data_IF_633378956358
#
_entry.id   IF_633378956358
#
_cell.length_a   1.000
_cell.length_b   1.000
_cell.length_c   1.000
_cell.angle_alpha   90.00
_cell.angle_beta   90.00
_cell.angle_gamma   90.00
#
_symmetry.space_group_name_H-M   'P 1'
#
loop_
_entity.id
_entity.type
_entity.pdbx_description
1 polymer ?
#
# COMPACT_ATOMS: atom_id res chain seq x y z
N UNK A 1 16.82 35.92 -18.18
CA UNK A 1 17.95 36.83 -17.61
C UNK A 1 18.71 36.28 -16.12
N UNK A 2 20.04 36.20 -16.16
CA UNK A 2 20.83 35.75 -15.02
C UNK A 2 20.06 35.72 -13.74
N UNK A 3 19.43 36.22 -13.67
CA UNK A 3 18.08 36.76 -12.41
C UNK A 3 17.00 36.12 -12.17
N UNK A 4 16.83 35.03 -13.02
CA UNK A 4 15.87 34.14 -13.24
C UNK A 4 16.55 32.78 -12.92
N UNK A 5 17.91 32.85 -12.97
CA UNK A 5 18.72 31.31 -12.15
C UNK A 5 19.28 31.41 -11.52
N UNK A 6 19.27 32.56 -10.57
CA UNK A 6 19.64 33.36 -9.11
C UNK A 6 18.26 32.55 -8.22
N UNK A 7 17.02 33.17 -8.86
CA UNK A 7 15.95 33.09 -8.29
C UNK A 7 15.75 30.89 -8.09
N UNK A 8 15.94 30.73 -9.03
CA UNK A 8 15.87 29.30 -8.81
C UNK A 8 16.81 28.09 -8.01
N UNK A 9 18.08 29.03 -7.95
CA UNK A 9 19.12 28.43 -7.40
C UNK A 9 18.76 28.85 -5.76
N UNK A 10 18.21 29.94 -5.43
CA UNK A 10 17.85 30.23 -4.10
C UNK A 10 16.39 29.26 -4.16
N UNK A 11 15.47 28.92 -4.14
CA UNK A 11 14.09 28.24 -3.99
C UNK A 11 15.06 26.98 -4.14
N UNK A 12 15.78 26.44 -4.34
CA UNK A 12 16.75 24.62 -4.57
C UNK A 12 17.70 24.96 -3.28
N UNK A 13 17.64 25.95 -3.22
CA UNK A 13 18.82 25.95 -1.27
C UNK A 13 17.49 25.70 -0.03
N UNK A 14 16.63 27.05 -0.96
CA UNK A 14 15.56 26.80 0.70
C UNK A 14 14.92 25.35 0.85
N UNK A 15 14.45 24.47 -0.22
CA UNK A 15 13.94 23.20 -0.46
C UNK A 15 15.00 22.34 -0.15
N UNK A 16 16.10 22.41 -0.18
CA UNK A 16 16.78 21.58 0.32
C UNK A 16 17.32 21.82 2.15
N UNK A 17 17.64 22.56 2.70
CA UNK A 17 17.66 23.57 3.89
C UNK A 17 15.84 22.97 4.68
N UNK A 18 14.98 23.06 4.13
CA UNK A 18 14.04 22.16 4.58
C UNK A 18 13.42 21.27 4.76
N UNK A 19 14.37 20.29 3.81
CA UNK A 19 14.73 18.79 3.65
C UNK A 19 15.33 18.64 5.11
N UNK A 20 16.46 18.97 4.93
CA UNK A 20 18.01 18.34 6.24
C UNK A 20 16.85 18.67 7.47
N UNK A 21 16.19 20.14 7.78
CA UNK A 21 15.88 20.34 8.77
C UNK A 21 13.64 19.19 9.38
N UNK A 22 13.51 18.87 8.06
CA UNK A 22 12.89 18.26 8.61
C UNK A 22 12.73 16.76 9.03
N UNK A 23 14.04 16.36 8.70
CA UNK A 23 14.67 15.18 8.81
C UNK A 23 15.16 14.95 10.16
N UNK A 24 15.69 15.76 10.72
CA UNK A 24 16.35 16.06 12.31
C UNK A 24 14.78 16.11 13.61
N UNK A 25 14.15 17.19 12.73
CA UNK A 25 13.10 17.15 13.46
C UNK A 25 11.96 15.54 13.85
N UNK A 26 12.19 14.92 12.75
CA UNK A 26 11.73 13.83 12.15
C UNK A 26 12.16 12.35 13.63
N UNK A 27 13.74 12.50 13.64
CA UNK A 27 14.45 11.83 14.87
C UNK A 27 14.11 12.29 15.75
N UNK A 28 13.71 13.48 16.55
CA UNK A 28 13.45 13.92 17.51
C UNK A 28 12.09 13.68 18.01
N UNK A 29 11.35 13.57 17.09
CA UNK A 29 9.66 12.96 17.53
C UNK A 29 9.86 11.20 17.87
N UNK A 30 10.38 10.61 17.68
CA UNK A 30 10.46 8.78 17.30
C UNK A 30 10.37 9.26 19.19
N UNK A 31 11.14 9.77 20.13
CA UNK A 31 11.48 9.74 21.67
C UNK A 31 10.53 9.28 22.22
N UNK A 32 9.24 10.66 21.81
CA UNK A 32 7.99 11.09 22.74
C UNK A 32 6.72 10.09 22.49
N UNK A 33 6.65 9.34 21.60
CA UNK A 33 5.77 8.32 21.40
C UNK A 33 5.38 7.27 22.77
N UNK A 34 5.24 7.84 23.98
CA UNK A 34 4.73 6.50 25.13
C UNK A 34 3.46 7.68 25.63
N UNK A 35 1.96 6.99 25.92
CA UNK A 35 1.24 7.61 26.01
C UNK A 35 -0.25 8.23 24.99
N UNK A 36 -0.52 7.22 24.58
CA UNK A 36 -1.95 7.10 23.88
C UNK A 36 -2.77 5.65 24.66
N UNK A 37 -3.40 6.46 25.33
CA UNK A 37 -4.81 5.77 26.00
C UNK A 37 -5.57 4.80 24.92
N UNK A 38 -5.67 3.60 24.44
CA UNK A 38 -6.29 2.40 24.03
C UNK A 38 -7.66 1.79 24.72
N UNK A 39 -8.43 2.56 24.71
CA UNK A 39 -10.35 2.22 24.57
C UNK A 39 -10.53 0.74 23.69
N UNK A 40 -10.33 -0.29 24.49
CA UNK A 40 -11.07 -1.40 23.87
C UNK A 40 -12.04 -1.65 23.90
N UNK A 41 -13.53 -1.82 23.42
CA UNK A 41 -14.76 -1.95 23.80
C UNK A 41 -15.05 -3.60 23.91
N UNK A 42 -14.95 -4.04 24.99
CA UNK A 42 -15.55 -5.70 25.06
C UNK A 42 -16.79 -5.53 24.45
N UNK A 43 -17.11 -6.70 23.92
CA UNK A 43 -18.00 -7.46 23.41
C UNK A 43 -19.23 -7.94 24.86
N UNK A 44 -20.11 -7.94 24.68
CA UNK A 44 -21.26 -8.52 26.00
C UNK A 44 -21.15 -10.24 25.84
N UNK A 45 -20.82 -10.65 26.46
CA UNK A 45 -21.52 -11.98 26.63
C UNK A 45 -21.41 -12.57 28.11
N UNK A 46 -22.38 -12.82 29.02
CA UNK A 46 -22.95 -13.99 29.89
C UNK A 46 -22.09 -13.99 31.16
N UNK A 47 -22.85 -13.41 32.70
CA UNK A 47 -22.37 -13.72 34.15
C UNK A 47 -22.28 -14.56 33.99
N UNK A 48 -20.75 -14.74 34.57
CA UNK A 48 -20.65 -15.16 36.40
C UNK A 48 -19.84 -14.30 36.84
N UNK A 49 -19.75 -14.26 38.71
CA UNK A 49 -19.15 -13.60 39.13
C UNK A 49 -17.72 -14.56 40.03
N UNK A 50 -16.96 -13.63 40.06
CA UNK A 50 -16.82 -12.82 41.53
C UNK A 50 -15.54 -12.17 41.80
N UNK A 51 -15.85 -11.13 41.84
CA UNK A 51 -14.30 -10.27 43.26
C UNK A 51 -13.58 -10.54 43.41
N UNK A 52 -12.39 -9.74 43.07
CA UNK A 52 -11.92 -8.58 43.09
C UNK A 52 -10.64 -8.87 44.35
N UNK A 53 -9.31 -8.34 43.77
CA UNK A 53 -8.41 -7.31 45.01
C UNK A 53 -7.47 -8.23 45.62
N UNK A 54 -6.62 -6.83 45.54
CA UNK A 54 -4.59 -6.97 45.82
C UNK A 54 -3.51 -7.93 45.13
N UNK A 55 -2.74 -7.33 45.49
CA UNK A 55 -1.97 -6.43 45.54
C UNK A 55 -1.09 -6.59 46.54
N UNK A 56 0.74 -6.63 46.11
CA UNK A 56 1.62 -6.37 46.87
C UNK A 56 2.18 -7.36 47.73
N UNK A 57 3.29 -7.57 47.40
CA UNK A 57 4.39 -7.89 48.54
C UNK A 57 4.98 -9.53 48.31
N UNK A 58 6.22 -10.03 47.71
CA UNK A 58 7.26 -10.77 47.91
C UNK A 58 7.50 -10.93 49.27
N UNK A 59 7.60 -12.20 49.58
CA UNK A 59 7.47 -12.63 51.32
C UNK A 59 9.17 -13.00 51.83
N UNK A 60 9.71 -12.82 52.57
CA UNK A 60 10.57 -13.59 53.37
C UNK A 60 10.75 -15.10 53.73
N UNK A 61 11.97 -15.44 53.23
CA UNK A 61 12.80 -16.40 54.33
C UNK A 61 11.86 -17.41 54.62
N UNK A 62 12.97 -18.63 55.39
CA UNK A 62 12.50 -20.60 55.37
C UNK A 62 12.51 -21.28 56.43
N UNK A 63 12.47 -22.45 56.18
CA UNK A 63 12.11 -23.35 56.98
C UNK A 63 10.70 -24.02 57.90
N UNK A 64 9.72 -24.45 57.89
CA UNK A 64 10.46 -26.48 58.00
C UNK A 64 9.26 -26.92 58.22
N UNK A 65 8.87 -28.49 57.65
CA UNK A 65 9.02 -29.34 57.72
C UNK A 65 8.01 -30.38 57.48
N UNK A 66 8.39 -31.84 57.89
CA UNK A 66 7.78 -32.66 57.42
C UNK A 66 6.24 -33.15 56.54
N UNK A 67 6.27 -34.51 55.90
CA UNK A 67 5.07 -35.32 55.90
C UNK A 67 4.66 -36.14 54.66
N UNK A 68 5.51 -37.21 53.68
CA UNK A 68 5.15 -37.84 53.28
C UNK A 68 3.61 -38.11 51.97
N UNK A 69 4.10 -38.47 51.01
CA UNK A 69 3.66 -39.26 50.14
C UNK A 69 2.18 -39.92 49.76
N UNK A 70 1.57 -39.38 47.93
CA UNK A 70 1.21 -40.88 47.64
C UNK A 70 0.83 -40.06 45.72
N UNK A 71 1.69 -40.46 45.35
CA UNK A 71 1.24 -41.32 43.98
C UNK A 71 0.48 -40.87 43.26
N UNK A 72 0.71 -40.36 41.48
CA UNK A 72 0.16 -40.73 40.35
C UNK A 72 -1.53 -40.54 39.81
N UNK A 73 -1.83 -39.31 38.93
CA UNK A 73 -1.67 -40.43 37.83
C UNK A 73 -2.45 -38.84 36.56
N UNK A 74 -1.91 -39.70 35.58
CA UNK A 74 -1.83 -38.67 34.29
C UNK A 74 -2.98 -37.75 33.82
N UNK A 75 -2.66 -36.85 33.50
CA UNK A 75 -3.68 -36.03 32.36
C UNK A 75 -2.55 -35.01 31.55
N UNK A 76 -2.25 -35.77 30.28
CA UNK A 76 -2.11 -34.98 29.10
C UNK A 76 -2.79 -34.44 28.37
N UNK A 77 -1.98 -32.65 28.38
CA UNK A 77 -2.69 -31.71 27.73
C UNK A 77 -1.41 -31.66 26.75
N UNK A 78 -1.49 -31.79 25.31
CA UNK A 78 -0.51 -31.37 24.44
C UNK A 78 -0.63 -29.86 24.21
N UNK A 79 1.29 -29.16 24.06
CA UNK A 79 1.51 -27.95 23.93
C UNK A 79 1.42 -27.53 22.62
N UNK A 80 0.59 -26.72 22.67
CA UNK A 80 -0.01 -26.01 21.09
C UNK A 80 1.52 -25.58 20.79
N UNK A 81 2.28 -26.55 19.74
CA UNK A 81 3.14 -26.08 18.15
C UNK A 81 2.67 -24.58 17.89
N UNK A 82 3.64 -23.68 18.34
CA UNK A 82 3.87 -22.03 17.59
C UNK A 82 4.08 -22.27 16.14
N UNK A 83 3.10 -22.66 14.96
CA UNK A 83 3.19 -22.60 13.66
C UNK A 83 3.85 -21.74 13.33
N UNK A 84 4.84 -21.94 12.54
CA UNK A 84 6.26 -20.91 12.09
C UNK A 84 5.51 -20.63 10.87
N UNK A 85 5.52 -19.59 10.65
CA UNK A 85 4.79 -19.01 9.75
C UNK A 85 5.87 -18.87 8.52
N UNK A 86 5.36 -19.36 7.47
CA UNK A 86 6.31 -19.64 6.13
C UNK A 86 6.14 -18.40 5.42
N UNK A 87 8.04 -17.95 4.82
CA UNK A 87 8.27 -16.54 4.24
C UNK A 87 7.51 -16.13 3.14
N UNK A 88 7.15 -15.07 2.86
CA UNK A 88 6.60 -15.04 1.53
C UNK A 88 7.37 -15.10 0.24
N UNK A 89 9.05 -15.95 0.06
CA UNK A 89 9.68 -15.69 -0.64
C UNK A 89 9.84 -17.20 -1.25
N UNK A 90 9.61 -17.98 0.07
CA UNK A 90 9.31 -19.62 0.22
C UNK A 90 8.31 -19.93 0.30
N UNK A 91 7.03 -19.48 -0.15
CA UNK A 91 5.65 -20.28 -0.91
C UNK A 91 6.13 -20.78 -1.62
N UNK A 92 5.12 -22.18 -1.36
CA UNK A 92 5.50 -23.38 -2.42
C UNK A 92 4.41 -22.55 -4.05
N UNK A 93 5.04 -22.53 -5.09
CA UNK A 93 4.27 -22.06 -6.53
C UNK A 93 3.70 -23.39 -7.23
N UNK A 94 2.78 -23.04 -7.62
CA UNK A 94 1.70 -23.73 -8.62
C UNK A 94 1.48 -22.37 -9.78
N UNK A 95 1.97 -22.31 -10.95
CA UNK A 95 1.68 -21.32 -11.44
C UNK A 95 0.90 -21.91 -13.03
N UNK A 96 0.19 -21.62 -12.70
CA UNK A 96 -0.87 -21.94 -14.75
C UNK A 96 -0.49 -21.00 -15.54
N UNK A 97 -0.02 -21.15 -16.22
CA UNK A 97 0.07 -20.66 -17.70
C UNK A 97 -1.15 -19.98 -17.94
N UNK A 98 -1.26 -18.55 -18.12
CA UNK A 98 -2.77 -17.88 -18.42
C UNK A 98 -2.78 -17.44 -19.89
N UNK A 99 -2.17 -18.25 -20.71
CA UNK A 99 -2.25 -17.90 -22.26
C UNK A 99 -3.07 -19.21 -22.37
N UNK A 100 -4.10 -18.75 -23.34
CA UNK A 100 -5.22 -19.11 -24.30
C UNK A 100 -4.75 -20.49 -24.22
N UNK A 101 -3.84 -20.57 -25.48
CA UNK A 101 -3.75 -22.36 -25.60
C UNK A 101 -3.10 -22.77 -24.49
N UNK A 102 -2.50 -22.71 -23.81
CA UNK A 102 -2.03 -23.21 -22.47
C UNK A 102 -1.92 -23.80 -21.34
N UNK A 103 -1.79 -24.89 -20.76
CA UNK A 103 -2.19 -25.74 -19.83
C UNK A 103 -1.70 -26.23 -19.04
N UNK A 104 -0.13 -25.34 -19.10
CA UNK A 104 1.26 -25.79 -18.24
C UNK A 104 1.16 -25.35 -17.22
N UNK A 105 1.46 -26.14 -16.03
CA UNK A 105 1.82 -25.66 -14.58
C UNK A 105 3.47 -25.76 -14.08
N UNK A 106 3.55 -24.74 -13.40
CA UNK A 106 4.84 -24.96 -13.16
C UNK A 106 5.55 -24.65 -11.57
N UNK A 107 6.12 -25.04 -10.83
CA UNK A 107 6.00 -25.07 -9.26
C UNK A 107 7.26 -24.19 -9.08
N UNK A 108 8.31 -23.90 -10.45
CA UNK A 108 9.96 -23.00 -10.44
C UNK A 108 9.29 -21.59 -10.93
N UNK A 109 9.65 -20.69 -10.57
CA UNK A 109 9.50 -19.24 -11.15
C UNK A 109 9.97 -19.03 -12.56
N UNK A 110 11.30 -19.60 -12.65
CA UNK A 110 12.18 -19.31 -13.40
C UNK A 110 12.11 -19.86 -14.75
N UNK A 111 11.58 -21.40 -14.50
CA UNK A 111 11.04 -22.31 -15.69
C UNK A 111 9.97 -21.55 -16.31
N UNK A 112 8.89 -21.03 -15.42
CA UNK A 112 7.70 -20.68 -15.88
C UNK A 112 7.96 -19.03 -16.41
N UNK A 113 8.95 -18.29 -16.22
CA UNK A 113 8.61 -17.07 -16.57
C UNK A 113 9.63 -17.41 -18.32
N UNK A 114 10.58 -18.40 -18.25
CA UNK A 114 11.06 -18.69 -19.82
C UNK A 114 10.27 -19.08 -20.63
N UNK A 115 9.00 -20.09 -20.12
CA UNK A 115 8.10 -20.68 -21.17
C UNK A 115 6.65 -19.63 -21.29
N UNK A 116 6.58 -18.54 -20.30
CA UNK A 116 6.27 -17.04 -20.46
C UNK A 116 6.43 -16.40 -21.79
N UNK A 117 7.88 -16.48 -22.03
CA UNK A 117 7.88 -15.60 -23.08
C UNK A 117 8.01 -16.36 -24.41
N UNK A 118 8.72 -17.62 -24.40
CA UNK A 118 8.34 -18.64 -25.98
C UNK A 118 7.24 -17.88 -26.22
N UNK A 119 5.63 -18.10 -25.75
CA UNK A 119 4.72 -17.48 -26.38
C UNK A 119 4.67 -16.07 -27.18
N UNK A 120 5.29 -15.40 -26.46
CA UNK A 120 5.95 -13.79 -27.04
C UNK A 120 6.74 -14.11 -28.57
N UNK A 121 7.92 -14.57 -28.00
CA UNK A 121 8.53 -14.96 -29.13
C UNK A 121 7.92 -16.10 -30.60
N UNK A 122 7.05 -17.15 -29.95
CA UNK A 122 6.75 -17.82 -31.40
C UNK A 122 5.72 -18.09 -31.56
N UNK A 123 4.43 -17.38 -30.94
CA UNK A 123 2.68 -17.57 -30.98
C UNK A 123 2.65 -16.12 -31.60
N UNK A 124 3.42 -15.30 -32.05
CA UNK A 124 2.92 -13.50 -32.70
C UNK A 124 3.35 -14.06 -34.14
N UNK A 125 2.05 -13.73 -35.14
CA UNK A 125 1.97 -13.81 -36.30
C UNK A 125 3.04 -12.44 -36.82
N UNK A 126 3.76 -12.46 -37.89
CA UNK A 126 3.71 -11.18 -38.33
C UNK A 126 3.05 -10.36 -39.09
N UNK A 127 2.90 -8.95 -38.68
CA UNK A 127 2.05 -8.09 -38.87
C UNK A 127 2.12 -6.82 -37.85
N UNK A 128 1.76 -5.34 -38.61
CA UNK A 128 1.85 -4.22 -37.59
C UNK A 128 1.20 -4.10 -36.26
N UNK A 129 -0.03 -4.87 -36.06
CA UNK A 129 -0.16 -4.97 -34.34
C UNK A 129 -0.31 -6.30 -33.65
N UNK A 130 0.13 -7.06 -32.51
CA UNK A 130 0.28 -7.94 -31.82
C UNK A 130 -0.85 -7.92 -31.13
N UNK A 131 -1.48 -9.10 -30.89
CA UNK A 131 -2.75 -8.91 -29.39
C UNK A 131 -2.06 -9.90 -28.79
N UNK A 132 -1.95 -9.67 -27.14
CA UNK A 132 -2.16 -10.34 -26.27
C UNK A 132 -3.08 -11.56 -25.86
N UNK A 133 -2.61 -12.83 -26.31
CA UNK A 133 -3.58 -13.45 -25.96
C UNK A 133 -3.09 -14.21 -24.85
N UNK A 134 -3.21 -13.74 -23.55
CA UNK A 134 -3.49 -14.39 -22.30
C UNK A 134 -4.71 -14.04 -21.60
N UNK A 135 -5.60 -14.57 -21.08
CA UNK A 135 -6.67 -14.92 -20.45
C UNK A 135 -7.47 -13.44 -19.88
N UNK A 136 -8.12 -12.74 -20.28
CA UNK A 136 -8.49 -11.84 -19.90
C UNK A 136 -7.73 -10.36 -20.52
N UNK A 137 -7.14 -10.33 -21.17
CA UNK A 137 -6.15 -9.33 -21.39
C UNK A 137 -6.70 -8.95 -22.95
N UNK A 138 -6.80 -7.44 -23.39
CA UNK A 138 -7.16 -6.83 -24.73
C UNK A 138 -6.20 -6.14 -24.99
N UNK A 139 -4.67 -5.82 -24.34
CA UNK A 139 -3.37 -5.44 -25.06
C UNK A 139 -3.07 -5.41 -26.18
N UNK A 140 -3.35 -4.36 -26.60
CA UNK A 140 -2.54 -4.27 -28.40
C UNK A 140 -1.06 -3.78 -28.59
N UNK A 141 -0.33 -4.36 -29.43
CA UNK A 141 1.12 -3.88 -29.04
C UNK A 141 1.63 -4.11 -30.23
N UNK A 142 2.52 -2.77 -30.64
CA UNK A 142 2.72 -2.83 -32.20
C UNK A 142 4.39 -2.81 -32.35
N UNK A 143 4.77 -3.40 -31.08
CA UNK A 143 6.29 -4.02 -30.88
C UNK A 143 6.55 -5.38 -30.04
N UNK A 144 7.50 -6.36 -30.69
CA UNK A 144 7.83 -7.24 -30.36
C UNK A 144 8.65 -7.63 -28.51
N UNK A 145 9.15 -6.67 -28.31
CA UNK A 145 9.73 -6.21 -27.36
C UNK A 145 9.25 -6.45 -26.32
N UNK A 146 8.43 -5.04 -26.54
CA UNK A 146 7.01 -4.81 -25.52
C UNK A 146 6.08 -5.65 -25.33
N UNK A 147 5.81 -6.83 -26.52
CA UNK A 147 4.94 -7.62 -25.81
C UNK A 147 5.68 -8.69 -24.96
N UNK A 148 6.92 -8.83 -25.37
CA UNK A 148 7.72 -9.98 -24.21
C UNK A 148 7.52 -9.51 -22.69
N UNK A 149 7.78 -7.64 -22.98
CA UNK A 149 7.66 -7.00 -21.21
C UNK A 149 6.38 -6.86 -20.65
N UNK A 150 5.35 -6.93 -21.56
CA UNK A 150 4.04 -7.25 -21.25
C UNK A 150 3.58 -8.69 -20.48
N UNK A 151 3.83 -9.51 -21.47
CA UNK A 151 3.53 -11.09 -20.90
C UNK A 151 4.20 -11.51 -20.33
N UNK A 152 5.88 -11.10 -19.95
CA UNK A 152 6.42 -11.15 -18.29
C UNK A 152 5.78 -10.56 -17.02
N UNK A 153 5.05 -9.27 -17.27
CA UNK A 153 4.73 -9.01 -16.14
C UNK A 153 2.88 -9.88 -15.55
N UNK A 154 2.51 -10.22 -17.06
CA UNK A 154 1.18 -11.52 -16.34
C UNK A 154 2.12 -12.14 -15.98
N UNK A 155 2.98 -13.20 -15.81
CA UNK A 155 3.90 -14.17 -15.15
C UNK A 155 4.63 -13.38 -14.11
N UNK A 156 4.71 -12.29 -13.40
CA UNK A 156 4.86 -11.71 -12.24
C UNK A 156 3.64 -11.45 -11.35
N UNK A 157 2.34 -11.20 -12.38
CA UNK A 157 1.48 -11.18 -11.16
C UNK A 157 0.70 -12.53 -10.74
N UNK A 158 0.76 -13.46 -11.47
CA UNK A 158 0.20 -14.36 -11.24
C UNK A 158 0.92 -15.45 -10.53
N UNK A 159 2.60 -15.46 -10.40
CA UNK A 159 3.22 -15.47 -9.36
C UNK A 159 2.80 -14.78 -7.94
N UNK A 160 2.89 -13.23 -7.95
CA UNK A 160 1.99 -12.50 -6.54
C UNK A 160 0.73 -12.77 -6.35
N UNK A 161 -0.42 -13.81 -7.36
CA UNK A 161 -1.81 -13.93 -6.78
C UNK A 161 -1.44 -15.44 -6.60
N UNK A 162 -0.68 -16.07 -6.90
CA UNK A 162 -0.28 -17.50 -6.49
C UNK A 162 0.03 -17.30 -4.90
N UNK A 163 1.12 -16.44 -4.56
CA UNK A 163 1.35 -16.46 -2.96
C UNK A 163 0.18 -15.95 -2.45
N UNK A 164 -0.62 -15.12 -2.68
CA UNK A 164 -1.73 -14.47 -2.35
C UNK A 164 -2.55 -15.35 -1.92
N UNK A 165 -2.67 -16.62 -2.59
CA UNK A 165 -3.79 -17.58 -2.48
C UNK A 165 -3.44 -18.52 -1.44
N UNK A 166 -2.39 -18.10 -1.57
CA UNK A 166 -1.37 -18.97 -0.53
C UNK A 166 -1.18 -18.99 1.46
N UNK A 167 -1.27 -17.35 0.98
CA UNK A 167 -1.45 -16.88 2.18
C UNK A 167 -2.63 -16.77 2.78
N UNK A 168 -3.92 -16.04 1.96
CA UNK A 168 -5.05 -16.86 2.45
C UNK A 168 -5.41 -18.21 2.65
N UNK A 169 -4.86 -19.12 1.92
CA UNK A 169 -5.64 -20.44 2.55
C UNK A 169 -4.79 -20.99 3.95
N UNK A 170 -4.02 -20.38 4.50
CA UNK A 170 -3.66 -20.59 6.11
C UNK A 170 -4.37 -19.60 7.11
N UNK A 171 -5.22 -19.06 6.64
CA UNK A 171 -5.51 -17.76 7.84
C UNK A 171 -6.96 -17.50 7.05
N UNK A 172 -8.22 -17.55 8.16
CA UNK A 172 -10.17 -17.21 7.71
C UNK A 172 -9.35 -15.76 7.88
N UNK A 173 -9.63 -14.80 6.95
CA UNK A 173 -9.37 -13.77 5.74
C UNK A 173 -11.08 -13.16 5.14
N UNK A 174 -11.84 -12.26 5.30
CA UNK A 174 -12.77 -12.31 4.50
C UNK A 174 -12.35 -11.89 2.97
N UNK A 175 -12.84 -12.49 2.29
CA UNK A 175 -13.29 -12.56 0.48
C UNK A 175 -13.19 -11.22 0.22
N UNK A 176 -12.44 -10.55 -0.96
CA UNK A 176 -12.59 -9.45 -1.48
C UNK A 176 -13.38 -9.74 -2.31
N UNK A 177 -14.33 -8.32 -2.26
CA UNK A 177 -15.40 -7.93 -2.73
C UNK A 177 -14.96 -6.47 -4.06
N UNK A 178 -13.85 -6.02 -4.25
CA UNK A 178 -13.35 -5.59 -5.22
C UNK A 178 -13.37 -6.14 -6.60
N UNK A 179 -13.79 -5.02 -7.65
CA UNK A 179 -13.64 -5.39 -8.91
C UNK A 179 -12.30 -5.85 -9.32
N UNK A 180 -11.74 -6.42 -10.54
CA UNK A 180 -10.53 -6.60 -11.00
C UNK A 180 -9.61 -5.25 -11.45
N UNK A 181 -9.13 -4.99 -11.11
CA UNK A 181 -8.34 -4.00 -10.94
C UNK A 181 -6.93 -4.04 -12.52
N UNK A 182 -7.52 -4.81 -13.54
CA UNK A 182 -6.70 -5.15 -15.01
C UNK A 182 -6.34 -4.74 -16.01
N UNK A 183 -5.97 -3.11 -15.42
CA UNK A 183 -5.25 -2.27 -16.12
C UNK A 183 -2.96 -3.12 -15.71
N UNK A 184 -2.36 -3.88 -16.76
CA UNK A 184 -1.56 -3.84 -16.60
C UNK A 184 -0.67 -2.98 -17.19
N UNK A 185 0.16 -2.31 -17.02
CA UNK A 185 1.13 -1.26 -17.12
C UNK A 185 2.10 -1.88 -18.48
N UNK A 186 1.87 -1.43 -19.20
CA UNK A 186 2.85 -1.37 -20.31
C UNK A 186 4.85 -0.51 -19.60
N UNK A 187 5.56 -1.11 -19.79
CA UNK A 187 6.75 -0.47 -18.91
C UNK A 187 7.75 -0.26 -20.64
N UNK A 188 7.22 0.87 -21.01
CA UNK A 188 7.77 0.92 -22.35
C UNK A 188 9.81 1.62 -22.58
N UNK A 189 10.14 2.02 -21.20
CA UNK A 189 11.50 2.46 -20.50
C UNK A 189 11.89 0.92 -19.68
N UNK A 190 11.06 0.00 -19.78
CA UNK A 190 11.95 -1.41 -18.90
C UNK A 190 12.09 -0.67 -17.70
N UNK A 191 13.17 -1.57 -17.10
CA UNK A 191 13.31 -1.04 -15.92
C UNK A 191 15.01 -1.06 -15.68
N UNK A 192 15.51 0.36 -14.93
CA UNK A 192 16.78 0.51 -14.67
C UNK A 192 17.34 0.25 -13.00
N UNK A 193 18.70 -0.08 -13.65
CA UNK A 193 19.40 -0.21 -11.75
C UNK A 193 20.58 0.93 -12.00
N UNK A 194 19.78 2.16 -10.81
CA UNK A 194 20.79 3.28 -10.49
C UNK A 194 21.85 2.79 -9.16
N UNK A 195 22.13 1.45 -9.02
CA UNK A 195 23.02 1.05 -8.82
C UNK A 195 24.59 1.57 -8.94
N UNK A 196 25.27 2.24 -7.85
CA UNK A 196 26.43 2.76 -8.25
C UNK A 196 27.25 2.11 -9.13
N UNK A 197 27.92 2.46 -10.36
CA UNK A 197 28.93 1.89 -11.03
C UNK A 197 27.88 0.75 -12.38
N UNK A 198 26.62 0.06 -11.81
CA UNK A 198 26.12 -0.66 -12.52
C UNK A 198 24.97 -0.14 -14.25
N UNK A 199 24.35 0.51 -13.89
CA UNK A 199 23.70 0.90 -14.85
C UNK A 199 22.51 0.26 -15.55
N UNK A 200 22.33 -1.22 -15.34
CA UNK A 200 21.76 -2.19 -15.89
C UNK A 200 20.37 -1.64 -16.17
N UNK A 201 20.05 -2.27 -17.71
CA UNK A 201 18.62 -1.58 -18.25
C UNK A 201 18.24 -3.64 -18.47
N UNK A 202 16.87 -3.93 -18.29
CA UNK A 202 16.24 -4.58 -18.05
C UNK A 202 14.98 -4.18 -18.90
N UNK A 203 14.56 -5.51 -19.94
CA UNK A 203 13.00 -5.50 -20.26
C UNK A 203 12.34 -6.30 -19.86
N UNK A 204 12.36 -6.82 -18.35
CA UNK A 204 11.79 -7.84 -18.22
C UNK A 204 11.60 -7.36 -17.04
N UNK A 205 10.64 -8.05 -15.77
CA UNK A 205 11.01 -7.42 -14.70
C UNK A 205 11.10 -8.91 -13.81
N UNK A 206 11.55 -9.94 -14.04
CA UNK A 206 11.92 -10.59 -13.51
C UNK A 206 13.72 -10.89 -13.63
N UNK A 207 14.21 -10.80 -14.55
CA UNK A 207 15.97 -10.80 -15.30
C UNK A 207 15.99 -9.29 -14.03
N UNK A 208 15.05 -8.00 -14.10
CA UNK A 208 15.26 -6.66 -12.87
C UNK A 208 15.61 -7.19 -11.69
N UNK A 209 14.66 -7.48 -11.26
CA UNK A 209 14.57 -8.46 -9.82
C UNK A 209 15.73 -9.69 -9.74
N UNK A 210 16.00 -10.35 -10.48
CA UNK A 210 16.98 -11.23 -10.25
C UNK A 210 18.14 -10.69 -10.15
N UNK A 211 18.75 -9.76 -11.19
CA UNK A 211 19.87 -9.48 -11.07
C UNK A 211 19.94 -8.25 -10.06
N UNK A 212 19.06 -7.62 -9.23
CA UNK A 212 19.06 -6.68 -7.68
C UNK A 212 19.61 -7.43 -6.62
N UNK A 213 19.04 -8.91 -6.93
CA UNK A 213 19.93 -9.91 -5.93
C UNK A 213 21.14 -10.36 -5.70
N UNK A 214 21.85 -10.25 -7.17
CA UNK A 214 23.14 -9.91 -7.23
C UNK A 214 23.98 -9.09 -5.94
N UNK A 215 23.69 -7.76 -6.44
CA UNK A 215 23.58 -6.89 -5.07
C UNK A 215 23.39 -6.93 -3.96
N UNK A 216 22.19 -7.96 -3.94
CA UNK A 216 22.14 -8.42 -2.59
C UNK A 216 23.32 -9.34 -1.75
N UNK A 217 24.00 -10.35 -3.06
CA UNK A 217 24.01 -11.55 -2.39
C UNK A 217 25.92 -11.30 -2.37
N UNK A 218 26.54 -10.20 -3.28
CA UNK A 218 27.42 -9.54 -3.11
C UNK A 218 28.23 -9.08 -1.55
N UNK A 219 27.11 -8.81 -0.90
CA UNK A 219 27.73 -8.70 0.98
C UNK A 219 27.41 -9.73 1.50
N UNK A 220 28.17 -9.61 3.05
CA UNK A 220 27.94 -10.61 3.25
C UNK A 220 26.98 -10.87 3.96
N UNK A 221 26.51 -12.56 4.23
CA UNK A 221 25.16 -12.27 5.24
C UNK A 221 24.70 -11.71 6.62
N UNK A 222 26.03 -11.80 7.12
CA UNK A 222 25.81 -11.23 8.37
C UNK A 222 27.20 -10.84 8.64
N UNK A 223 26.76 -8.84 9.12
CA UNK A 223 28.23 -8.18 9.20
C UNK A 223 28.83 -8.60 10.84
N UNK A 224 29.80 -8.34 10.81
CA UNK A 224 30.40 -8.90 12.23
C UNK A 224 30.33 -7.59 13.11
N UNK A 225 30.70 -7.35 14.07
CA UNK A 225 31.44 -6.26 14.54
C UNK A 225 31.92 -5.23 14.29
N UNK A 226 31.60 -4.28 14.15
CA UNK A 226 32.82 -3.52 13.05
C UNK A 226 31.84 -3.42 11.83
N UNK A 227 31.49 -4.03 10.91
CA UNK A 227 31.29 -4.46 9.18
C UNK A 227 29.74 -3.29 9.66
N UNK A 228 29.58 -2.84 8.03
CA UNK A 228 28.31 -2.02 7.61
C UNK A 228 28.25 -2.54 6.18
N UNK A 229 26.93 -3.09 5.43
CA UNK A 229 26.65 -3.08 4.18
C UNK A 229 25.74 -1.70 4.13
N UNK A 230 26.38 -1.01 2.85
CA UNK A 230 25.91 0.24 2.33
C UNK A 230 24.70 0.39 1.39
N UNK A 231 23.86 0.97 1.02
CA UNK A 231 23.18 0.56 0.29
C UNK A 231 23.82 1.53 -1.22
N UNK A 232 24.66 1.33 -2.14
CA UNK A 232 24.91 2.19 -2.83
C UNK A 232 24.26 2.35 -4.58
N UNK A 233 22.57 2.81 -3.85
CA UNK A 233 21.90 3.28 -4.73
C UNK A 233 21.92 4.67 -4.80
N UNK A 234 21.72 5.21 -6.04
CA UNK A 234 22.23 6.56 -6.32
C UNK A 234 21.44 7.65 -5.47
N UNK A 235 22.07 8.64 -4.65
CA UNK A 235 21.35 9.01 -3.91
C UNK A 235 20.75 8.48 -2.45
N UNK A 236 21.36 7.16 -2.46
CA UNK A 236 20.93 6.59 -0.70
C UNK A 236 22.11 6.84 0.10
N UNK A 237 21.71 6.71 1.30
CA UNK A 237 22.42 6.73 2.51
C UNK A 237 22.69 5.49 3.44
N UNK A 238 21.59 4.78 3.41
CA UNK A 238 21.28 3.81 3.77
C UNK A 238 22.19 2.78 4.56
N UNK A 239 22.36 2.49 5.72
CA UNK A 239 23.40 1.45 6.07
C UNK A 239 22.40 0.29 6.98
N UNK A 240 22.87 -0.89 7.11
CA UNK A 240 22.84 -1.94 7.70
C UNK A 240 23.51 -3.52 8.13
N UNK A 241 23.33 -4.05 8.49
CA UNK A 241 24.19 -5.12 9.42
C UNK A 241 24.04 -6.76 9.19
N UNK A 242 22.84 -6.58 7.75
CA UNK A 242 22.42 -7.85 7.18
C UNK A 242 21.90 -7.75 5.58
N UNK A 243 22.20 -8.92 5.11
CA UNK A 243 21.36 -8.92 3.90
C UNK A 243 20.35 -8.83 3.66
N UNK A 244 19.67 -9.43 4.62
CA UNK A 244 18.38 -9.11 4.62
C UNK A 244 17.64 -7.99 4.84
N UNK A 245 18.17 -7.11 5.20
CA UNK A 245 17.90 -5.65 5.59
C UNK A 245 17.85 -4.85 4.89
N UNK A 246 19.46 -5.06 3.51
CA UNK A 246 19.77 -4.66 2.40
C UNK A 246 18.54 -4.74 1.75
N UNK A 247 18.18 -6.39 1.44
CA UNK A 247 16.82 -6.56 0.64
C UNK A 247 15.86 -6.07 0.60
N UNK A 248 14.98 -6.02 1.64
CA UNK A 248 14.16 -5.47 1.96
C UNK A 248 14.22 -3.86 2.17
N UNK A 249 15.40 -3.24 2.03
CA UNK A 249 15.21 -1.79 1.67
C UNK A 249 15.12 -1.94 0.55
N UNK A 250 16.19 -2.21 -0.57
CA UNK A 250 16.18 -2.42 -1.91
C UNK A 250 14.69 -2.40 -2.77
N UNK A 251 13.67 -3.10 -2.10
CA UNK A 251 12.30 -2.82 -2.25
C UNK A 251 11.56 -1.70 -2.44
N UNK A 252 12.11 -0.60 -1.68
CA UNK A 252 12.04 0.84 -1.71
C UNK A 252 12.38 1.57 -2.80
N UNK A 253 13.75 1.22 -4.17
CA UNK A 253 14.33 1.52 -4.97
C UNK A 253 13.31 0.92 -5.90
N UNK A 254 13.45 0.32 -6.15
CA UNK A 254 12.36 -1.12 -7.28
C UNK A 254 11.24 -1.20 -7.05
N UNK A 255 10.59 -0.58 -6.55
CA UNK A 255 9.07 -0.90 -5.93
C UNK A 255 8.44 -2.27 -5.68
N UNK A 256 9.33 -3.31 -5.44
CA UNK A 256 8.99 -4.77 -5.44
C UNK A 256 7.75 -4.83 -5.09
N UNK A 257 6.64 -5.76 -5.59
CA UNK A 257 5.78 -6.05 -4.97
C UNK A 257 5.51 -7.64 -4.47
N UNK A 258 5.42 -8.35 -3.29
CA UNK A 258 6.02 -9.41 -2.80
C UNK A 258 4.34 -10.46 -2.59
N UNK A 259 3.79 -9.62 -2.62
CA UNK A 259 2.34 -10.57 -3.07
C UNK A 259 1.06 -9.66 -3.17
N UNK A 260 0.36 -10.18 -3.76
CA UNK A 260 -0.88 -9.65 -4.61
C UNK A 260 -2.41 -10.46 -3.96
N UNK A 261 -3.30 -9.83 -4.39
CA UNK A 261 -4.86 -10.15 -4.04
C UNK A 261 -5.52 -11.28 -5.40
N UNK A 262 -6.21 -12.30 -5.38
CA UNK A 262 -5.98 -13.04 -6.45
C UNK A 262 -7.22 -12.67 -7.02
N UNK A 263 -8.49 -12.32 -5.97
CA UNK A 263 -9.76 -11.63 -6.45
C UNK A 263 -9.10 -10.67 -7.32
N UNK A 264 -8.85 -9.54 -6.45
CA UNK A 264 -8.92 -7.90 -7.37
C UNK A 264 -7.84 -7.44 -7.94
N UNK A 265 -6.93 -8.74 -8.43
CA UNK A 265 -5.40 -8.32 -8.27
C UNK A 265 -4.50 -7.26 -8.07
N UNK A 266 -4.86 -6.66 -6.57
CA UNK A 266 -4.12 -5.63 -6.22
C UNK A 266 -2.64 -5.79 -5.49
N UNK A 267 -1.66 -4.88 -5.73
CA UNK A 267 -0.25 -5.54 -5.11
C UNK A 267 0.16 -4.75 -3.97
N UNK A 268 1.21 -5.36 -3.17
CA UNK A 268 1.22 -5.22 -1.60
C UNK A 268 2.59 -5.10 -1.40
N UNK A 269 3.57 -4.22 -1.29
CA UNK A 269 5.06 -4.39 -0.85
C UNK A 269 4.91 -5.22 0.39
N UNK A 270 4.10 -6.27 0.88
CA UNK A 270 4.49 -6.67 2.20
C UNK A 270 2.75 -7.22 2.95
N UNK A 271 3.37 -8.72 3.41
CA UNK A 271 2.01 -9.63 4.40
C UNK A 271 1.19 -8.43 5.14
N UNK A 272 1.64 -7.97 5.67
CA UNK A 272 0.92 -6.75 6.99
C UNK A 272 0.08 -5.58 5.75
N UNK A 273 0.55 -5.25 4.85
CA UNK A 273 -0.57 -4.69 3.47
C UNK A 273 -1.25 -5.32 3.47
N UNK A 274 -0.84 -6.34 2.66
CA UNK A 274 -2.17 -7.62 2.26
C UNK A 274 -3.11 -7.95 3.35
N UNK A 275 -2.56 -7.82 4.61
CA UNK A 275 -4.13 -8.16 5.50
C UNK A 275 -4.46 -7.11 5.69
N UNK A 276 -3.85 -5.47 6.07
CA UNK A 276 -4.86 -4.70 5.85
C UNK A 276 -5.79 -4.64 5.11
N UNK A 277 -5.73 -5.21 3.71
CA UNK A 277 -6.54 -4.71 2.31
C UNK A 277 -7.17 -5.62 2.68
N UNK A 278 -7.45 -7.45 3.37
CA UNK A 278 -8.85 -7.89 3.38
C UNK A 278 -9.07 -7.54 4.37
N UNK A 279 -8.54 -7.36 5.83
CA UNK A 279 -9.32 -6.92 6.54
C UNK A 279 -9.95 -5.49 6.91
N UNK A 280 -10.13 -4.77 5.66
CA UNK A 280 -10.70 -3.23 5.70
C UNK A 280 -12.23 -3.83 4.98
N UNK A 281 -12.19 -4.87 4.49
CA UNK A 281 -13.69 -5.39 4.05
C UNK A 281 -14.79 -6.36 4.82
N UNK A 282 -14.02 -6.52 6.13
CA UNK A 282 -14.87 -6.94 7.27
C UNK A 282 -16.05 -6.01 7.83
N UNK A 283 -16.75 -6.51 7.34
CA UNK A 283 -18.68 -5.72 7.95
C UNK A 283 -18.21 -5.04 9.42
N UNK A 284 -19.07 -4.23 9.29
CA UNK A 284 -18.72 -2.73 9.99
C UNK A 284 -19.09 -3.81 11.94
N UNK A 285 -19.81 -4.84 12.23
CA UNK A 285 -20.32 -5.12 13.21
C UNK A 285 -19.35 -5.72 14.25
N UNK A 286 -18.30 -6.38 13.01
CA UNK A 286 -17.08 -6.95 13.61
C UNK A 286 -15.92 -6.15 13.81
N UNK A 287 -15.87 -4.75 13.41
CA UNK A 287 -14.93 -3.74 13.51
C UNK A 287 -15.14 -2.75 15.57
N UNK A 288 -14.04 -3.32 15.88
CA UNK A 288 -14.00 -3.40 17.44
C UNK A 288 -13.44 -1.79 17.95
N UNK A 289 -12.33 -2.04 17.10
CA UNK A 289 -11.53 -0.65 17.45
C UNK A 289 -12.07 0.71 16.94
N UNK A 290 -13.03 1.50 17.60
CA UNK A 290 -13.58 2.95 17.57
C UNK A 290 -12.02 3.96 17.78
N UNK A 291 -12.32 4.90 16.74
CA UNK A 291 -11.86 6.22 16.84
C UNK A 291 -12.36 7.21 18.44
N UNK A 292 -11.51 7.80 19.04
CA UNK A 292 -12.40 8.39 19.84
C UNK A 292 -12.59 9.94 19.34
N UNK A 293 -11.77 10.34 18.04
CA UNK A 293 -12.08 11.68 17.59
C UNK A 293 -13.12 11.80 16.33
N UNK A 294 -13.56 10.68 15.88
CA UNK A 294 -14.64 10.56 14.90
C UNK A 294 -15.08 8.94 15.11
N UNK A 295 -16.48 8.89 14.68
CA UNK A 295 -17.24 7.72 14.93
C UNK A 295 -17.21 6.09 13.91
N UNK A 296 -15.83 6.62 14.04
CA UNK A 296 -15.18 5.59 12.57
C UNK A 296 -14.83 4.34 13.52
N UNK A 297 -15.50 2.78 12.94
CA UNK A 297 -14.88 1.64 13.34
C UNK A 297 -13.62 1.20 12.79
N UNK A 298 -12.78 -0.16 13.05
CA UNK A 298 -11.60 0.01 12.55
C UNK A 298 -11.53 -1.70 12.86
N UNK A 299 -11.41 -3.02 11.81
CA UNK A 299 -10.94 -3.99 12.30
C UNK A 299 -10.05 -4.46 13.01
N UNK A 300 -8.71 -3.45 13.30
CA UNK A 300 -7.36 -4.04 13.54
C UNK A 300 -6.76 -2.14 14.29
N UNK A 301 -6.29 -2.50 15.60
CA UNK A 301 -5.78 -1.49 16.64
C UNK A 301 -4.95 -0.94 15.01
N UNK A 302 -4.05 -1.60 14.31
CA UNK A 302 -2.96 -0.68 13.79
C UNK A 302 -3.37 0.10 12.39
N UNK A 303 -4.48 -0.65 12.29
CA UNK A 303 -5.64 0.09 11.13
C UNK A 303 -6.37 1.46 11.77
N UNK A 304 -6.44 1.59 12.96
CA UNK A 304 -7.16 2.79 13.71
C UNK A 304 -5.60 3.85 14.15
N UNK A 305 -4.59 3.39 14.58
CA UNK A 305 -3.49 4.36 14.72
C UNK A 305 -3.16 4.50 13.59
N UNK A 306 -2.92 4.09 12.73
CA UNK A 306 -2.63 4.32 11.16
C UNK A 306 -3.89 5.70 10.81
N UNK A 307 -5.31 5.63 11.37
CA UNK A 307 -6.21 6.66 10.85
C UNK A 307 -5.73 7.83 11.91
N UNK A 308 -5.45 7.73 13.66
CA UNK A 308 -5.41 8.90 14.73
C UNK A 308 -4.51 9.68 13.66
N UNK A 309 -3.39 9.17 12.71
CA UNK A 309 -2.35 10.44 12.42
C UNK A 309 -3.10 11.15 11.51
N UNK A 310 -4.33 10.82 11.54
CA UNK A 310 -5.42 11.58 10.46
C UNK A 310 -5.90 13.27 11.58
N UNK A 311 -5.84 12.94 12.50
CA UNK A 311 -6.31 13.89 13.35
C UNK A 311 -5.34 14.40 13.80
N UNK A 312 -3.92 14.34 13.90
CA UNK A 312 -2.75 14.80 14.37
C UNK A 312 -2.57 15.78 13.29
N UNK A 313 -2.37 17.27 13.43
CA UNK A 313 -2.41 18.63 12.33
C UNK A 313 -0.93 18.67 12.95
N UNK A 314 0.73 17.94 12.26
CA UNK A 314 1.77 17.72 12.24
C UNK A 314 2.35 19.05 12.09
N UNK A 315 1.85 19.52 10.90
CA UNK A 315 2.37 20.37 8.95
C UNK A 315 1.89 21.62 9.61
N UNK A 316 2.59 22.59 9.93
CA UNK A 316 2.24 23.66 10.23
C UNK A 316 2.63 24.62 9.07
N UNK A 317 1.90 25.53 8.58
CA UNK A 317 2.14 26.72 7.49
C UNK A 317 3.23 27.82 7.90
N UNK A 318 3.92 28.09 7.48
CA UNK A 318 5.02 29.26 7.83
C UNK A 318 4.72 31.06 7.66
N UNK A 319 3.43 30.98 6.51
CA UNK A 319 2.78 32.16 6.17
C UNK A 319 2.01 32.13 6.84
N UNK A 320 1.40 31.59 7.94
CA UNK A 320 -0.28 31.91 8.42
C UNK A 320 -0.32 30.50 9.52
N UNK A 321 -1.27 30.85 10.05
CA UNK A 321 -1.45 29.32 11.74
C UNK A 321 -2.32 28.60 11.27
N UNK A 322 -2.01 27.98 10.07
CA UNK A 322 -2.91 26.90 9.47
C UNK A 322 -2.12 25.62 9.77
N UNK A 323 -2.52 24.51 10.24
CA UNK A 323 -2.18 23.32 10.24
C UNK A 323 -2.75 22.16 9.58
N UNK A 324 -2.06 21.39 9.27
CA UNK A 324 -2.27 20.16 8.34
C UNK A 324 -2.00 18.91 8.67
N UNK A 325 -2.44 17.64 8.50
CA UNK A 325 -2.55 16.57 9.04
C UNK A 325 -1.39 15.75 7.95
N UNK A 326 -0.99 16.06 7.06
CA UNK A 326 -0.28 15.52 5.77
C UNK A 326 0.69 16.49 4.95
N UNK A 327 2.17 16.35 5.07
CA UNK A 327 2.25 17.49 3.70
C UNK A 327 1.73 17.83 2.68
N UNK A 328 1.27 16.46 1.93
CA UNK A 328 0.41 17.08 0.70
C UNK A 328 -0.42 18.03 0.92
N UNK A 329 -1.35 18.24 1.85
CA UNK A 329 -2.18 18.91 2.09
C UNK A 329 -2.06 20.32 3.02
N UNK A 330 -0.56 20.59 3.32
CA UNK A 330 -0.40 21.54 3.32
C UNK A 330 0.48 22.31 2.25
N UNK A 331 1.22 21.58 1.45
CA UNK A 331 1.52 21.72 -0.06
C UNK A 331 0.47 22.56 -0.78
N UNK A 332 -0.63 22.14 -1.02
CA UNK A 332 -1.82 22.32 -1.38
C UNK A 332 -2.29 23.64 -1.49
N UNK A 333 -2.30 23.83 0.11
CA UNK A 333 -2.51 24.73 1.25
C UNK A 333 -1.91 26.24 0.46
N UNK A 334 -0.67 25.83 0.77
CA UNK A 334 0.48 26.75 0.16
C UNK A 334 0.46 27.08 -1.22
N UNK A 335 0.26 26.83 -2.03
CA UNK A 335 0.08 26.73 -3.63
C UNK A 335 -1.63 27.88 -3.44
N UNK A 336 -2.87 27.43 -2.92
CA UNK A 336 -3.69 27.79 -2.87
C UNK A 336 -3.84 29.22 -2.56
N UNK A 337 -2.81 29.51 -0.96
CA UNK A 337 -3.74 30.34 -0.30
C UNK A 337 -2.19 31.35 -0.49
N UNK A 338 -0.80 30.85 -0.97
CA UNK A 338 0.13 31.97 -0.26
C UNK A 338 0.89 31.81 -1.92
N UNK A 339 0.31 31.11 -3.04
CA UNK A 339 1.18 31.32 -4.40
C UNK A 339 0.11 31.56 -5.30
N UNK A 340 -0.91 31.26 -5.30
CA UNK A 340 -2.17 31.13 -6.24
C UNK A 340 -1.81 30.76 -7.56
N UNK A 341 -0.78 29.77 -7.79
CA UNK A 341 -0.24 29.09 -8.41
C UNK A 341 -1.25 27.66 -8.78
N UNK A 342 -2.21 28.11 -9.62
CA UNK A 342 -2.87 27.02 -10.65
C UNK A 342 -2.31 26.41 -12.11
N UNK A 343 -1.46 25.13 -11.77
CA UNK A 343 -0.52 24.64 -12.89
C UNK A 343 -1.69 23.68 -13.86
N UNK A 344 -3.07 23.21 -13.27
CA UNK A 344 -3.95 22.43 -14.33
C UNK A 344 -4.68 23.25 -14.76
N UNK A 345 -4.83 23.44 -15.82
CA UNK A 345 -5.35 24.19 -17.05
C UNK A 345 -6.83 23.21 -17.75
N UNK A 346 -7.88 24.24 -18.17
CA UNK A 346 -8.81 23.17 -18.79
C UNK A 346 -8.47 22.90 -20.06
N UNK A 347 -9.04 22.19 -20.93
CA UNK A 347 -8.75 22.23 -22.39
C UNK A 347 -9.71 23.01 -23.26
N UNK A 348 -11.03 22.96 -22.32
CA UNK A 348 -12.14 23.52 -22.79
C UNK A 348 -12.16 24.82 -22.64
N UNK A 349 -11.48 25.74 -21.45
CA UNK A 349 -11.73 27.14 -20.96
C UNK A 349 -10.76 27.10 -20.15
N UNK A 350 -10.66 29.18 -19.80
CA UNK A 350 -9.78 29.26 -19.30
C UNK A 350 -9.20 29.29 -17.86
N UNK A 351 -10.36 28.13 -16.96
CA UNK A 351 -10.25 27.83 -15.88
C UNK A 351 -8.97 27.12 -15.18
N UNK A 352 -8.23 27.20 -14.05
CA UNK A 352 -7.29 27.11 -13.48
C UNK A 352 -7.44 26.35 -12.12
N UNK A 353 -7.03 24.81 -12.03
CA UNK A 353 -6.98 24.40 -10.97
C UNK A 353 -6.05 24.50 -10.28
N UNK A 354 -5.83 24.03 -9.02
CA UNK A 354 -4.27 23.82 -7.77
C UNK A 354 -4.58 22.29 -7.77
N UNK A 355 -5.46 21.79 -7.55
CA UNK A 355 -5.63 20.06 -7.77
C UNK A 355 -6.61 19.20 -9.13
N UNK A 356 -5.85 17.97 -9.56
CA UNK A 356 -6.42 17.30 -10.15
C UNK A 356 -7.86 16.89 -9.90
N UNK A 357 -8.61 16.50 -8.47
CA UNK A 357 -9.70 16.69 -7.92
C UNK A 357 -10.57 17.77 -8.59
N UNK A 358 -10.23 19.26 -8.31
CA UNK A 358 -10.93 20.43 -8.35
C UNK A 358 -11.14 20.67 -10.35
N UNK A 359 -10.09 20.06 -10.69
CA UNK A 359 -10.20 20.31 -12.28
C UNK A 359 -11.37 18.82 -12.54
N UNK A 360 -11.04 17.96 -12.40
CA UNK A 360 -12.26 17.22 -12.44
C UNK A 360 -13.58 17.19 -12.45
N UNK A 361 -13.78 17.93 -10.90
CA UNK A 361 -15.39 18.33 -11.14
C UNK A 361 -15.76 19.58 -11.69
N UNK A 362 -14.10 20.79 -12.20
CA UNK A 362 -15.23 21.77 -12.73
C UNK A 362 -15.01 20.88 -14.40
N UNK A 363 -14.20 20.18 -14.90
CA UNK A 363 -14.78 19.25 -16.41
C UNK A 363 -16.19 18.54 -16.51
N UNK A 364 -17.06 18.35 -15.49
CA UNK A 364 -18.63 17.89 -15.35
C UNK A 364 -19.38 18.85 -15.63
N UNK A 365 -18.49 20.25 -15.43
CA UNK A 365 -19.33 21.51 -16.23
C UNK A 365 -19.12 21.94 -17.65
N UNK A 366 -18.44 21.48 -18.14
CA UNK A 366 -18.55 21.33 -19.72
C UNK A 366 -19.59 19.94 -20.24
N UNK A 367 -19.78 19.41 -19.67
CA UNK A 367 -20.62 18.15 -19.83
C UNK A 367 -22.22 18.28 -19.94
N UNK A 368 -22.62 18.59 -21.14
CA UNK A 368 -24.46 18.69 -20.75
C UNK A 368 -25.28 17.91 -21.14
N UNK A 369 -24.85 16.56 -21.06
CA UNK A 369 -25.48 15.75 -20.56
C UNK A 369 -25.91 15.04 -19.58
N UNK A 370 -25.15 15.50 -18.61
CA UNK A 370 -25.46 15.09 -17.15
C UNK A 370 -25.68 16.81 -16.28
N UNK A 371 -26.89 16.54 -16.32
CA UNK A 371 -27.92 17.60 -15.23
C UNK A 371 -29.07 16.60 -14.82
N UNK A 372 -28.66 16.93 -13.41
CA UNK A 372 -28.94 16.08 -12.34
C UNK A 372 -30.71 17.22 -12.61
N UNK A 373 -31.83 16.13 -12.83
CA UNK A 373 -33.39 16.86 -13.06
C UNK A 373 -33.87 16.32 -11.41
N UNK A 374 -34.78 17.74 -11.37
CA UNK A 374 -35.67 17.61 -9.68
C UNK A 374 -37.00 16.81 -10.83
N UNK A 375 -37.29 15.35 -9.96
CA UNK A 375 -38.14 14.91 -10.53
C UNK A 375 -40.02 15.40 -10.60
N UNK A 376 -39.81 16.56 -9.25
CA UNK A 376 -40.98 17.33 -8.68
C UNK A 376 -41.25 18.61 -9.99
N UNK A 377 -40.28 18.98 -10.28
CA UNK A 377 -40.28 20.25 -11.11
C UNK A 377 -39.25 20.30 -12.42
N UNK A 378 -39.16 21.44 -13.13
CA UNK A 378 -38.23 21.20 -14.24
C UNK A 378 -36.91 21.66 -14.16
N UNK A 379 -36.52 22.18 -13.04
CA UNK A 379 -35.55 22.16 -12.51
C UNK A 379 -34.39 21.59 -12.55
N UNK A 380 -33.22 21.55 -12.94
CA UNK A 380 -32.03 20.97 -13.50
C UNK A 380 -30.66 21.84 -13.09
N UNK A 381 -29.76 20.82 -12.21
CA UNK A 381 -28.80 21.45 -12.15
C UNK A 381 -27.14 20.23 -12.38
N UNK A 382 -26.33 20.85 -12.33
CA UNK A 382 -24.78 20.21 -12.26
C UNK A 382 -24.70 19.17 -11.13
N UNK A 383 -24.84 19.17 -10.10
CA UNK A 383 -24.39 18.64 -8.38
C UNK A 383 -25.83 18.60 -7.51
N UNK A 384 -25.44 17.07 -6.80
CA UNK A 384 -26.35 16.29 -6.10
C UNK A 384 -26.43 17.76 -5.03
N UNK A 385 -25.40 18.27 -4.69
CA UNK A 385 -25.29 19.59 -3.30
C UNK A 385 -26.56 20.94 -3.86
N UNK A 386 -26.49 20.70 -5.04
CA UNK A 386 -27.23 21.82 -5.93
C UNK A 386 -28.76 21.51 -5.82
N UNK A 387 -29.10 20.33 -6.07
CA UNK A 387 -30.20 19.44 -6.38
C UNK A 387 -31.37 19.02 -4.70
N UNK A 388 -30.13 18.64 -3.68
CA UNK A 388 -30.48 18.76 -2.58
C UNK A 388 -31.34 19.96 -1.90
N UNK A 389 -30.00 20.73 -2.01
CA UNK A 389 -30.94 22.34 -1.76
C UNK A 389 -32.09 22.71 -2.41
N UNK A 390 -31.81 22.71 -3.70
CA UNK A 390 -33.49 23.02 -4.46
C UNK A 390 -34.50 21.95 -3.88
N UNK A 391 -34.12 21.10 -3.80
CA UNK A 391 -35.55 20.09 -2.75
C UNK A 391 -35.87 20.25 -1.49
N UNK A 392 -34.55 20.55 -0.54
CA UNK A 392 -35.07 21.64 0.79
C UNK A 392 -35.72 22.92 0.45
N UNK A 393 -35.40 23.68 -0.33
CA UNK A 393 -36.21 24.95 -0.76
C UNK A 393 -37.40 25.52 -1.00
N UNK A 394 -37.70 24.48 -1.78
CA UNK A 394 -38.82 24.06 -2.90
C UNK A 394 -39.73 23.41 -2.32
N UNK A 395 -39.21 22.44 -2.35
CA UNK A 395 -39.83 21.19 -1.74
C UNK A 395 -40.12 20.64 -0.23
N UNK A 396 -39.77 21.20 0.52
CA UNK A 396 -39.30 21.09 1.61
C UNK A 396 -39.47 19.95 2.37
N UNK A 397 -38.72 18.97 1.81
CA UNK A 397 -38.35 17.73 1.57
C UNK A 397 -36.64 17.62 1.56
N UNK A 398 -36.44 16.66 2.81
CA UNK A 398 -34.42 16.13 2.75
C UNK A 398 -34.90 15.22 1.65
N UNK A 399 -34.41 14.50 0.47
CA UNK A 399 -34.25 13.82 -0.28
C UNK A 399 -33.91 12.48 0.45
N UNK A 400 -34.75 11.82 1.26
CA UNK A 400 -34.42 10.06 1.81
C UNK A 400 -34.11 9.28 0.87
N UNK A 401 -33.81 9.51 -0.12
CA UNK A 401 -33.15 8.38 -1.38
C UNK A 401 -32.44 8.59 -1.59
N UNK A 402 -30.67 7.97 -0.75
CA UNK A 402 -29.86 7.23 -1.65
C UNK A 402 -28.98 6.94 -0.34
N UNK A 403 -29.12 5.57 0.09
CA UNK A 403 -27.79 4.82 0.49
C UNK A 403 -27.44 4.29 -0.72
#
# INVERSE_FOLDING_TARGET
>A
SLHNLKLFLLICNVLFAFLIEMNDKLEEKQTKNKLAVFEHIPCKEKKNNNKNKRGYKRALSPSSDSGLVIDDEDSQHPTKKRVQGVRLVKEPLSLECGWNSCEEVFDSYRKYNYHVKEHAENDCAEGDEMMCKWRDCTTIISEKSLLSQHVSYHGYHTKLKNIGKNVLGRRDLPDCTREVEEAFPLYINGYSCDWKECGGLFEDVYEFHEHIKLHINSNPKYCKKDEIIECLWQGCSYKCSSQYKLSDHLKMHTKEKVVACPTCGAHFAGKTKFYDHRKRQLPPEVQNYQCSQCSKFFPSERLLRDHMRTHINHYKCTMCDMTCPKPSALAIHFRYRHLNERPLQCHLCSYMAVTKQALDAHLITHCTESLLACEDCDYRCRSFYGLDKHYQKVHGLVSSSLI
#
